data_IF_355765360008
#
_entry.id   IF_355765360008
#
_cell.length_a   1.000
_cell.length_b   1.000
_cell.length_c   1.000
_cell.angle_alpha   90.00
_cell.angle_beta   90.00
_cell.angle_gamma   90.00
#
_symmetry.space_group_name_H-M   'P 1'
#
loop_
_entity.id
_entity.type
_entity.pdbx_description
1 polymer ?
#
# COMPACT_ATOMS: atom_id res chain seq x y z
N UNK A 1 26.54 -15.93 0.64
CA UNK A 1 26.83 -14.52 0.36
C UNK A 1 25.34 -14.01 1.70
N UNK A 2 26.89 -13.48 2.82
CA UNK A 2 25.80 -13.27 3.88
C UNK A 2 25.70 -11.58 4.20
N UNK A 3 24.51 -10.76 4.08
CA UNK A 3 24.99 -9.36 4.59
C UNK A 3 23.62 -8.97 5.07
N UNK A 4 23.14 -9.52 6.20
CA UNK A 4 22.76 -8.71 7.07
C UNK A 4 23.04 -9.25 8.70
N UNK A 5 24.12 -8.28 9.41
CA UNK A 5 25.08 -8.77 10.09
C UNK A 5 25.66 -7.03 11.17
N UNK A 6 24.53 -7.25 12.02
CA UNK A 6 24.96 -6.30 13.28
C UNK A 6 25.26 -5.00 12.87
N UNK A 7 24.15 -4.00 13.50
CA UNK A 7 24.02 -2.52 13.73
C UNK A 7 23.51 -2.62 15.42
N UNK A 8 24.27 -2.94 16.12
CA UNK A 8 23.52 -2.59 17.60
C UNK A 8 24.48 -2.06 19.01
N UNK A 9 25.74 -1.22 18.20
CA UNK A 9 26.38 -0.95 19.16
C UNK A 9 27.26 0.78 19.11
N UNK A 10 25.97 1.84 18.91
CA UNK A 10 26.40 2.85 18.28
C UNK A 10 25.41 3.75 19.29
N UNK A 11 24.73 3.62 20.49
CA UNK A 11 24.33 4.98 21.28
C UNK A 11 24.35 4.57 22.75
N UNK A 12 26.06 4.67 22.81
CA UNK A 12 26.28 4.99 24.16
C UNK A 12 26.22 6.67 24.60
N UNK A 13 25.33 7.53 24.76
CA UNK A 13 25.30 9.00 25.03
C UNK A 13 26.49 9.50 26.32
N UNK A 14 27.38 10.05 26.53
CA UNK A 14 27.67 11.05 27.53
C UNK A 14 26.73 12.45 28.07
N UNK A 15 27.39 12.41 29.56
CA UNK A 15 25.91 13.89 29.84
C UNK A 15 26.64 15.28 29.52
N UNK A 16 25.55 16.16 29.38
CA UNK A 16 26.12 17.41 29.05
C UNK A 16 25.54 17.80 30.31
N UNK A 17 26.35 18.95 30.79
CA UNK A 17 27.12 20.14 31.99
C UNK A 17 26.59 21.13 31.29
N UNK A 18 26.05 22.12 31.79
CA UNK A 18 25.71 23.20 31.67
C UNK A 18 26.62 24.58 32.23
N UNK A 19 26.72 25.70 31.78
CA UNK A 19 27.61 26.83 32.25
C UNK A 19 26.34 28.01 32.28
N UNK A 20 26.49 28.72 33.68
CA UNK A 20 25.16 29.67 33.79
C UNK A 20 25.84 31.37 33.39
N UNK A 21 24.75 31.98 33.63
CA UNK A 21 25.19 33.93 33.51
C UNK A 21 24.42 34.34 32.47
N UNK A 22 23.38 35.99 32.93
CA UNK A 22 23.62 36.61 34.08
C UNK A 22 22.44 37.52 33.91
N UNK A 23 21.33 37.68 33.98
CA UNK A 23 20.71 39.11 34.51
C UNK A 23 20.45 40.48 33.96
N UNK A 24 19.44 41.16 33.62
CA UNK A 24 18.54 42.27 34.52
C UNK A 24 16.62 42.41 34.41
N UNK A 25 16.79 42.81 35.66
CA UNK A 25 15.49 42.41 36.39
C UNK A 25 15.08 43.95 36.44
N UNK A 26 13.31 43.59 36.11
CA UNK A 26 12.03 44.77 36.70
C UNK A 26 10.80 44.03 36.61
N UNK A 27 9.83 44.07 37.77
CA UNK A 27 9.65 44.29 38.80
C UNK A 27 8.83 43.81 39.68
N UNK A 28 8.87 43.82 40.89
CA UNK A 28 8.05 42.27 41.81
C UNK A 28 6.73 43.18 41.62
N UNK A 29 5.44 42.13 42.65
CA UNK A 29 4.89 42.41 43.25
C UNK A 29 3.85 40.59 43.62
N UNK A 30 3.69 40.05 44.81
CA UNK A 30 3.72 39.16 45.69
C UNK A 30 2.02 38.90 45.46
N UNK A 31 1.27 37.76 45.12
CA UNK A 31 -0.27 37.37 46.01
C UNK A 31 -0.22 35.82 46.39
N UNK A 32 -1.10 36.48 47.92
CA UNK A 32 -0.84 35.78 48.94
C UNK A 32 -2.50 34.96 48.03
N UNK A 33 -2.87 33.40 49.10
CA UNK A 33 -3.48 32.58 48.99
C UNK A 33 -5.08 33.04 49.42
N UNK A 34 -5.97 32.73 48.68
CA UNK A 34 -7.25 32.89 49.40
C UNK A 34 -8.12 32.39 47.95
N UNK A 35 -8.88 31.03 47.67
CA UNK A 35 -10.16 30.52 47.04
C UNK A 35 -11.53 31.83 47.28
N UNK A 36 -12.00 31.84 46.42
CA UNK A 36 -13.31 31.08 46.20
C UNK A 36 -13.73 31.41 44.64
N UNK A 37 -14.79 30.39 44.21
CA UNK A 37 -15.49 29.79 43.31
C UNK A 37 -15.94 30.73 42.39
N UNK A 38 -16.04 30.74 41.02
CA UNK A 38 -17.14 30.53 40.03
C UNK A 38 -17.34 29.96 38.55
N UNK A 39 -17.17 28.87 38.14
CA UNK A 39 -18.14 28.42 36.72
C UNK A 39 -17.36 28.85 36.11
N UNK A 40 -16.99 27.75 35.16
CA UNK A 40 -16.54 27.27 33.70
C UNK A 40 -17.47 25.83 33.46
N UNK A 41 -18.50 25.87 32.91
CA UNK A 41 -19.08 25.35 32.09
C UNK A 41 -18.32 24.05 31.42
N UNK A 42 -18.67 22.53 31.97
CA UNK A 42 -17.68 21.56 30.91
C UNK A 42 -18.46 21.60 29.64
N UNK A 43 -17.93 21.56 28.58
CA UNK A 43 -18.40 20.38 27.51
C UNK A 43 -17.53 19.22 27.61
N UNK A 44 -18.86 18.17 27.86
CA UNK A 44 -18.86 16.60 27.91
C UNK A 44 -18.65 16.50 26.46
N UNK A 45 -17.70 15.37 26.93
CA UNK A 45 -16.51 14.61 25.35
C UNK A 45 -17.70 13.60 25.16
N UNK A 46 -18.34 13.90 24.08
CA UNK A 46 -19.11 12.57 23.61
C UNK A 46 -18.02 11.24 23.70
N UNK A 47 -18.86 9.96 24.36
CA UNK A 47 -18.59 8.68 23.72
C UNK A 47 -18.90 8.48 23.14
N UNK A 48 -18.45 7.93 21.77
CA UNK A 48 -19.55 7.61 20.75
C UNK A 48 -19.50 6.04 21.42
N UNK A 49 -20.22 5.71 22.14
CA UNK A 49 -21.54 4.55 22.66
C UNK A 49 -21.57 3.40 21.02
N UNK A 50 -20.83 2.44 20.98
CA UNK A 50 -21.23 1.61 19.76
C UNK A 50 -22.47 0.63 20.15
N UNK A 51 -23.41 1.75 19.36
CA UNK A 51 -24.58 1.19 19.56
C UNK A 51 -24.84 -0.46 18.88
N UNK A 52 -24.97 -1.39 19.83
CA UNK A 52 -25.30 -3.10 19.49
C UNK A 52 -25.92 -3.13 18.62
N UNK A 53 -25.78 -3.44 16.86
CA UNK A 53 -25.99 -3.43 15.98
C UNK A 53 -27.69 -4.54 16.38
N UNK A 54 -28.68 -4.26 15.32
CA UNK A 54 -29.63 -5.45 16.06
C UNK A 54 -29.48 -6.55 15.14
N UNK A 55 -30.13 -7.72 15.76
CA UNK A 55 -29.93 -9.25 15.09
C UNK A 55 -30.41 -9.43 13.85
N UNK A 56 -31.10 -8.58 13.17
CA UNK A 56 -31.69 -9.03 11.61
C UNK A 56 -30.71 -7.69 11.30
N UNK A 57 -29.99 -7.12 11.58
CA UNK A 57 -29.07 -5.77 10.71
C UNK A 57 -28.06 -6.75 10.83
N UNK A 58 -27.29 -7.62 11.82
CA UNK A 58 -26.66 -8.55 11.55
C UNK A 58 -26.53 -9.74 10.99
N UNK A 59 -27.46 -10.52 10.62
CA UNK A 59 -28.42 -11.01 10.12
C UNK A 59 -28.10 -10.84 8.00
N UNK A 60 -28.89 -9.62 7.89
CA UNK A 60 -29.16 -8.92 6.74
C UNK A 60 -27.33 -8.74 5.96
N UNK A 61 -26.14 -8.06 7.24
CA UNK A 61 -25.20 -7.96 6.65
C UNK A 61 -24.38 -9.30 6.48
N UNK A 62 -24.83 -10.18 7.67
CA UNK A 62 -24.17 -11.93 7.34
C UNK A 62 -24.66 -12.37 5.84
N UNK A 63 -26.18 -12.23 5.46
CA UNK A 63 -26.52 -12.55 4.26
C UNK A 63 -25.88 -11.96 2.96
N UNK A 64 -25.46 -10.88 3.40
CA UNK A 64 -25.17 -9.93 1.77
C UNK A 64 -23.10 -10.01 1.33
N UNK A 65 -22.52 -10.57 3.23
CA UNK A 65 -21.44 -10.76 2.93
C UNK A 65 -20.89 -12.26 2.50
N UNK A 66 -21.87 -13.41 3.16
CA UNK A 66 -22.15 -14.41 3.07
C UNK A 66 -22.16 -15.11 1.29
N UNK A 67 -22.36 -13.88 0.44
CA UNK A 67 -22.41 -14.18 -0.81
C UNK A 67 -21.22 -13.84 -1.53
N UNK A 68 -20.47 -13.12 -1.22
CA UNK A 68 -18.86 -13.14 -1.08
C UNK A 68 -18.23 -13.47 -0.86
N UNK A 69 -16.74 -13.56 -1.62
CA UNK A 69 -15.91 -14.90 -0.68
C UNK A 69 -15.12 -13.99 0.60
N UNK A 70 -15.44 -15.42 1.22
CA UNK A 70 -15.27 -15.23 3.02
C UNK A 70 -13.54 -14.98 3.23
N UNK A 71 -13.26 -15.08 4.40
CA UNK A 71 -11.72 -14.58 4.31
C UNK A 71 -10.81 -16.13 4.41
N UNK A 72 -10.96 -17.23 4.74
CA UNK A 72 -11.24 -18.17 4.81
C UNK A 72 -10.49 -18.51 3.15
N UNK A 73 -11.87 -18.64 2.66
CA UNK A 73 -11.89 -19.06 0.86
C UNK A 73 -10.99 -17.76 0.47
N UNK A 74 -10.67 -16.13 0.55
CA UNK A 74 -9.60 -15.50 -0.13
C UNK A 74 -8.26 -16.05 0.26
N UNK A 75 -7.92 -16.84 1.68
CA UNK A 75 -6.79 -17.11 1.76
C UNK A 75 -6.36 -18.34 0.79
N UNK A 76 -7.51 -19.42 0.68
CA UNK A 76 -7.03 -20.83 -0.22
C UNK A 76 -7.06 -20.07 -1.54
N UNK A 77 -7.78 -19.45 -2.09
CA UNK A 77 -7.73 -18.65 -3.73
C UNK A 77 -6.54 -18.18 -3.69
N UNK A 78 -6.25 -17.56 -2.61
CA UNK A 78 -5.13 -16.50 -2.98
C UNK A 78 -3.55 -17.04 -2.74
N UNK A 79 -3.32 -18.34 -2.03
CA UNK A 79 -2.48 -18.96 -1.96
C UNK A 79 -2.59 -19.29 -3.84
N UNK A 80 -3.53 -20.43 -3.92
CA UNK A 80 -3.44 -20.70 -5.02
C UNK A 80 -3.30 -19.73 -6.51
N UNK A 81 -3.77 -18.91 -6.27
CA UNK A 81 -2.72 -17.36 -7.44
C UNK A 81 -1.55 -17.05 -7.81
N UNK A 82 -1.34 -17.43 -6.36
CA UNK A 82 0.47 -17.27 -5.79
C UNK A 82 1.26 -18.38 -6.69
N UNK A 83 0.64 -19.59 -6.66
CA UNK A 83 0.89 -20.89 -6.77
C UNK A 83 0.69 -20.81 -8.51
N UNK A 84 0.26 -20.59 -8.93
CA UNK A 84 -0.33 -20.27 -10.15
C UNK A 84 0.35 -18.98 -11.15
N UNK A 85 1.03 -17.99 -10.63
CA UNK A 85 1.89 -16.60 -11.05
C UNK A 85 2.98 -17.50 -10.80
N UNK A 86 3.69 -18.45 -9.77
CA UNK A 86 4.52 -19.09 -10.36
C UNK A 86 5.14 -19.91 -11.01
N UNK A 87 4.40 -21.09 -11.52
CA UNK A 87 4.32 -21.85 -12.59
C UNK A 87 4.34 -20.99 -14.14
N UNK A 88 3.49 -20.14 -13.87
CA UNK A 88 3.29 -19.07 -15.05
C UNK A 88 4.75 -18.47 -15.77
N UNK A 89 5.34 -18.28 -14.25
CA UNK A 89 6.79 -17.32 -14.88
C UNK A 89 7.82 -18.39 -15.08
N UNK A 90 7.85 -18.95 -14.31
CA UNK A 90 8.70 -20.32 -14.43
C UNK A 90 8.32 -21.43 -15.75
N UNK A 91 7.49 -21.85 -16.37
CA UNK A 91 7.14 -22.46 -17.21
C UNK A 91 6.84 -21.20 -18.82
N UNK A 92 6.73 -19.99 -18.06
CA UNK A 92 6.58 -18.85 -19.52
C UNK A 92 7.65 -19.43 -20.76
N UNK A 93 8.45 -19.84 -20.65
CA UNK A 93 9.11 -20.05 -22.31
C UNK A 93 8.84 -21.13 -23.24
N UNK A 94 7.54 -21.94 -22.20
CA UNK A 94 6.67 -23.07 -22.85
C UNK A 94 5.63 -22.31 -23.91
N UNK A 95 5.02 -21.38 -23.56
CA UNK A 95 3.99 -20.36 -24.10
C UNK A 95 4.52 -19.90 -25.67
N UNK A 96 3.74 -19.64 -26.52
CA UNK A 96 4.29 -18.61 -27.33
C UNK A 96 3.94 -16.80 -27.37
N UNK A 97 5.30 -16.28 -27.60
CA UNK A 97 5.74 -15.36 -27.26
C UNK A 97 4.09 -14.24 -27.45
N UNK A 98 4.04 -14.65 -29.14
CA UNK A 98 2.50 -14.00 -29.37
C UNK A 98 1.92 -14.16 -30.05
N UNK A 99 0.58 -14.10 -29.21
CA UNK A 99 -0.56 -14.98 -29.66
C UNK A 99 -1.00 -14.54 -31.61
N UNK A 100 -1.55 -16.32 -31.07
CA UNK A 100 -2.01 -16.76 -32.79
C UNK A 100 -3.46 -16.89 -32.91
N UNK A 101 -3.75 -15.23 -32.75
CA UNK A 101 -5.47 -14.83 -32.87
C UNK A 101 -5.88 -13.94 -34.03
N UNK A 102 -6.82 -13.71 -34.17
CA UNK A 102 -7.46 -12.42 -35.05
C UNK A 102 -8.19 -11.58 -33.89
N UNK A 103 -9.04 -10.35 -34.63
CA UNK A 103 -9.61 -9.19 -34.21
C UNK A 103 -10.55 -10.00 -34.08
N UNK A 104 -11.03 -9.60 -32.39
CA UNK A 104 -12.75 -10.53 -32.59
C UNK A 104 -12.73 -11.30 -31.84
N UNK A 105 -11.52 -12.42 -32.24
CA UNK A 105 -11.60 -13.82 -31.42
C UNK A 105 -12.85 -14.13 -30.35
N UNK A 106 -12.64 -13.18 -28.71
CA UNK A 106 -12.77 -13.73 -27.90
C UNK A 106 -14.24 -13.12 -27.81
N UNK A 107 -14.92 -12.45 -28.75
CA UNK A 107 -16.09 -12.15 -28.58
C UNK A 107 -17.23 -13.09 -28.51
N UNK A 108 -17.06 -14.34 -29.39
CA UNK A 108 -17.51 -15.73 -29.87
C UNK A 108 -17.52 -16.55 -28.80
N UNK A 109 -16.66 -16.58 -27.42
CA UNK A 109 -16.47 -17.19 -26.61
C UNK A 109 -16.93 -16.97 -25.14
N UNK A 110 -17.30 -15.32 -24.96
CA UNK A 110 -18.09 -14.28 -23.95
C UNK A 110 -19.69 -14.42 -23.92
N UNK A 111 -20.53 -14.61 -23.09
CA UNK A 111 -22.09 -14.29 -22.91
C UNK A 111 -21.86 -12.62 -23.63
N UNK A 112 -23.29 -12.29 -24.90
CA UNK A 112 -23.33 -10.94 -24.69
C UNK A 112 -23.84 -10.10 -23.62
N UNK A 113 -24.30 -10.47 -22.99
CA UNK A 113 -24.01 -10.02 -21.15
C UNK A 113 -23.99 -10.40 -19.57
N UNK A 114 -23.34 -9.63 -19.42
CA UNK A 114 -22.90 -9.48 -17.95
C UNK A 114 -23.62 -10.37 -17.00
N UNK A 115 -23.21 -11.45 -16.31
CA UNK A 115 -24.00 -12.72 -15.66
C UNK A 115 -24.33 -11.84 -14.35
N UNK A 116 -26.23 -12.45 -14.58
CA UNK A 116 -26.98 -11.69 -13.15
C UNK A 116 -26.46 -12.33 -12.05
N UNK A 117 -25.86 -13.24 -12.09
CA UNK A 117 -25.60 -14.08 -10.28
C UNK A 117 -23.83 -14.50 -10.91
N UNK A 118 -23.35 -14.72 -9.46
CA UNK A 118 -21.97 -15.07 -9.53
C UNK A 118 -21.69 -16.04 -9.83
N UNK A 119 -20.53 -16.25 -10.59
CA UNK A 119 -20.09 -17.79 -10.89
C UNK A 119 -18.98 -18.48 -10.21
N UNK A 120 -18.40 -19.65 -9.98
CA UNK A 120 -18.06 -20.20 -9.37
C UNK A 120 -16.36 -20.24 -9.75
N UNK A 121 -15.65 -19.77 -9.04
CA UNK A 121 -13.83 -19.42 -9.32
C UNK A 121 -13.43 -20.68 -10.31
N UNK A 122 -13.35 -21.40 -9.69
CA UNK A 122 -12.39 -22.64 -10.84
C UNK A 122 -13.32 -22.66 -12.16
N UNK A 123 -14.43 -22.35 -12.26
CA UNK A 123 -14.93 -22.18 -13.75
C UNK A 123 -14.21 -20.94 -14.45
N UNK A 124 -14.11 -19.90 -13.65
CA UNK A 124 -13.71 -18.51 -14.20
C UNK A 124 -12.10 -18.85 -14.79
N UNK A 125 -11.17 -19.73 -13.72
CA UNK A 125 -9.44 -19.55 -13.86
C UNK A 125 -9.67 -21.16 -15.44
N UNK A 126 -11.05 -21.70 -15.63
CA UNK A 126 -10.73 -22.56 -16.37
C UNK A 126 -10.81 -21.66 -17.61
N UNK A 127 -12.30 -20.69 -18.13
CA UNK A 127 -12.36 -19.59 -18.66
C UNK A 127 -10.95 -18.93 -19.24
N UNK A 128 -10.49 -18.43 -17.76
CA UNK A 128 -9.38 -17.43 -18.02
C UNK A 128 -7.88 -18.65 -19.19
N UNK A 129 -7.99 -19.49 -18.61
CA UNK A 129 -6.90 -20.57 -19.41
C UNK A 129 -7.05 -20.45 -20.52
N UNK A 130 -8.08 -21.28 -20.88
CA UNK A 130 -8.56 -21.55 -21.66
C UNK A 130 -8.98 -20.60 -23.42
N UNK A 131 -9.32 -19.31 -22.81
CA UNK A 131 -10.38 -18.15 -23.47
C UNK A 131 -8.83 -16.79 -23.46
N UNK A 132 -8.63 -16.54 -22.17
CA UNK A 132 -7.72 -15.51 -22.21
C UNK A 132 -6.13 -15.79 -22.75
N UNK A 133 -5.97 -16.44 -21.62
CA UNK A 133 -3.77 -17.18 -22.22
C UNK A 133 -3.60 -17.28 -23.42
N UNK A 134 -4.51 -18.02 -23.90
CA UNK A 134 -3.83 -17.78 -25.56
C UNK A 134 -3.57 -16.64 -26.48
N UNK A 135 -4.62 -15.60 -26.48
CA UNK A 135 -5.12 -14.32 -26.53
C UNK A 135 -3.47 -13.41 -25.77
N UNK A 136 -2.80 -13.86 -24.81
CA UNK A 136 -1.83 -13.03 -24.19
C UNK A 136 -0.76 -12.79 -24.86
N UNK A 137 0.30 -11.40 -25.19
CA UNK A 137 1.02 -11.57 -25.60
C UNK A 137 2.41 -11.82 -23.78
N UNK A 138 3.21 -12.55 -24.42
CA UNK A 138 3.61 -12.66 -22.92
C UNK A 138 5.65 -12.10 -23.07
N UNK A 139 4.79 -10.99 -22.43
CA UNK A 139 6.30 -9.78 -22.33
C UNK A 139 7.19 -10.20 -21.23
N UNK A 140 7.21 -10.76 -20.40
CA UNK A 140 8.11 -11.59 -19.54
C UNK A 140 8.95 -12.93 -20.24
N UNK A 141 8.45 -13.91 -21.57
CA UNK A 141 9.11 -14.43 -22.35
C UNK A 141 10.25 -14.03 -22.76
N UNK A 142 11.75 -15.20 -22.25
CA UNK A 142 12.89 -14.89 -22.43
C UNK A 142 13.44 -14.21 -24.04
N UNK A 143 12.59 -14.61 -25.33
CA UNK A 143 12.19 -14.63 -26.42
C UNK A 143 11.63 -13.01 -26.69
N UNK A 144 10.98 -12.60 -26.33
CA UNK A 144 10.30 -11.26 -26.23
C UNK A 144 11.22 -9.99 -26.55
N UNK A 145 11.73 -9.72 -27.61
CA UNK A 145 12.58 -8.27 -27.59
C UNK A 145 11.98 -7.22 -28.64
N UNK A 146 10.41 -7.19 -28.07
CA UNK A 146 9.76 -5.99 -28.91
C UNK A 146 9.97 -5.08 -28.05
N UNK A 147 9.61 -3.65 -28.54
CA UNK A 147 9.51 -2.51 -27.59
C UNK A 147 10.75 -2.37 -26.46
N UNK A 148 10.37 -2.04 -25.17
CA UNK A 148 10.81 -2.13 -23.92
C UNK A 148 10.53 -3.12 -22.95
N UNK A 149 11.35 -3.58 -22.18
CA UNK A 149 11.38 -4.77 -21.27
C UNK A 149 10.24 -4.37 -20.03
N UNK A 150 9.00 -5.11 -20.01
CA UNK A 150 8.11 -4.24 -18.66
C UNK A 150 8.83 -5.30 -17.92
N UNK A 151 9.41 -4.24 -16.98
CA UNK A 151 9.92 -4.35 -14.86
C UNK A 151 8.90 -5.09 -14.02
N UNK A 152 9.17 -7.00 -14.40
CA UNK A 152 7.99 -7.49 -13.62
C UNK A 152 9.16 -8.36 -12.06
N UNK A 153 8.69 -8.42 -10.92
CA UNK A 153 9.72 -9.05 -9.88
C UNK A 153 8.79 -9.62 -9.34
N UNK A 154 9.08 -10.82 -8.59
CA UNK A 154 8.30 -11.58 -7.00
C UNK A 154 8.12 -10.25 -6.43
N UNK A 155 9.59 -9.44 -5.82
CA UNK A 155 8.92 -8.33 -4.68
C UNK A 155 7.68 -7.54 -4.99
N UNK A 156 7.53 -7.10 -6.70
CA UNK A 156 6.95 -6.09 -7.13
C UNK A 156 5.39 -6.85 -7.30
N UNK A 157 4.92 -7.87 -7.50
CA UNK A 157 3.99 -8.21 -7.25
C UNK A 157 3.59 -8.81 -6.22
N UNK A 158 4.16 -9.03 -4.99
CA UNK A 158 3.96 -8.78 -3.67
C UNK A 158 3.61 -7.95 -2.45
N UNK A 159 4.17 -6.92 -3.73
CA UNK A 159 3.90 -5.08 -3.42
C UNK A 159 2.24 -4.77 -3.39
N UNK A 160 2.20 -4.91 -4.94
CA UNK A 160 1.21 -4.83 -5.51
C UNK A 160 -0.14 -5.31 -4.52
N UNK A 161 0.15 -7.10 -4.11
CA UNK A 161 -1.01 -7.68 -3.41
C UNK A 161 -0.96 -7.29 -1.98
N UNK A 162 -0.14 -6.41 -1.64
CA UNK A 162 0.07 -6.09 -0.12
C UNK A 162 -1.17 -4.67 -0.60
N UNK A 163 -0.48 -3.78 -1.19
CA UNK A 163 -1.25 -2.43 -1.60
C UNK A 163 -2.84 -2.63 -1.75
N UNK A 164 -3.11 -3.55 -2.34
CA UNK A 164 -4.79 -3.92 -2.98
C UNK A 164 -5.21 -4.25 -1.33
N UNK A 165 -4.70 -4.83 -0.64
CA UNK A 165 -4.92 -5.53 0.60
C UNK A 165 -5.15 -4.23 1.71
N UNK A 166 -4.36 -3.19 1.51
CA UNK A 166 -4.47 -2.36 2.41
C UNK A 166 -5.63 -1.32 1.97
N UNK A 167 -5.89 -1.52 0.28
CA UNK A 167 -6.88 -0.55 0.20
C UNK A 167 -6.67 1.12 0.15
N UNK A 168 -5.66 1.70 0.20
CA UNK A 168 -5.68 2.81 1.01
C UNK A 168 -5.84 4.03 -0.66
N UNK A 169 -6.15 5.48 -0.52
CA UNK A 169 -6.06 6.37 -1.39
C UNK A 169 -5.70 7.68 -1.14
N UNK A 170 -4.19 7.98 -1.33
CA UNK A 170 -3.23 8.23 -1.27
C UNK A 170 -3.44 10.27 -1.38
N UNK A 171 -4.80 10.52 -2.04
CA UNK A 171 -4.74 11.72 -2.45
C UNK A 171 -3.92 13.18 -1.85
N UNK A 172 -3.90 13.08 -0.80
CA UNK A 172 -3.41 14.12 0.14
C UNK A 172 -2.46 13.62 1.60
N UNK A 173 -1.82 13.94 1.91
CA UNK A 173 -0.77 13.47 2.91
C UNK A 173 -2.27 13.43 4.70
N UNK A 174 -3.16 14.32 4.29
CA UNK A 174 -3.95 13.76 5.45
C UNK A 174 -4.91 12.22 5.03
N UNK A 175 -5.07 11.98 4.32
CA UNK A 175 -6.00 10.61 3.70
C UNK A 175 -5.26 9.58 3.80
N UNK A 176 -3.89 9.59 3.97
CA UNK A 176 -2.76 8.14 4.21
C UNK A 176 -1.36 8.64 4.01
N UNK A 177 -0.79 9.05 5.45
CA UNK A 177 0.48 10.18 5.57
C UNK A 177 1.81 8.80 5.14
N UNK A 178 1.63 7.51 5.30
CA UNK A 178 2.41 6.45 5.49
C UNK A 178 2.26 6.64 4.15
N UNK A 179 1.58 6.62 2.71
CA UNK A 179 2.25 6.37 1.08
C UNK A 179 2.98 7.86 0.91
N UNK A 180 2.25 9.36 1.71
CA UNK A 180 3.03 10.10 0.78
C UNK A 180 4.63 10.13 2.00
N UNK A 181 4.75 9.96 3.09
CA UNK A 181 6.18 9.66 3.48
C UNK A 181 6.93 9.27 2.98
N UNK A 182 6.45 7.72 2.77
CA UNK A 182 7.14 6.42 1.81
C UNK A 182 7.84 6.89 0.68
N UNK A 183 6.89 7.28 -0.17
CA UNK A 183 6.99 7.90 -1.58
C UNK A 183 8.27 9.34 -1.57
N UNK A 184 8.08 10.24 -1.24
CA UNK A 184 9.44 10.79 -0.67
C UNK A 184 10.20 10.21 -0.06
N UNK A 185 10.73 9.40 0.71
CA UNK A 185 11.48 8.96 1.26
C UNK A 185 12.24 7.84 0.01
N UNK A 186 11.54 6.47 -0.71
CA UNK A 186 11.99 6.22 -1.77
C UNK A 186 12.33 6.70 -3.10
N UNK A 187 11.49 7.94 -3.24
CA UNK A 187 12.15 8.93 -4.45
C UNK A 187 13.69 9.83 -3.74
N UNK A 188 13.53 9.86 -3.00
CA UNK A 188 15.37 10.39 -2.36
C UNK A 188 15.95 9.87 -2.59
N UNK A 189 15.74 8.44 -1.89
CA UNK A 189 16.83 7.29 -2.25
C UNK A 189 17.04 7.08 -3.97
N UNK A 190 15.51 6.94 -4.85
CA UNK A 190 15.99 6.72 -6.20
C UNK A 190 17.04 8.39 -6.80
N UNK A 191 16.81 9.15 -6.29
CA UNK A 191 17.59 10.20 -6.95
C UNK A 191 19.09 10.02 -6.57
N UNK A 192 19.63 9.77 -5.08
CA UNK A 192 20.87 9.37 -4.43
C UNK A 192 20.87 8.52 -5.22
N UNK A 193 20.55 7.51 -6.00
CA UNK A 193 21.09 6.04 -6.62
C UNK A 193 21.80 6.48 -8.18
N UNK A 194 20.26 7.37 -8.38
CA UNK A 194 21.51 8.38 -9.95
C UNK A 194 22.18 8.91 -9.94
N UNK A 195 22.62 9.79 -9.49
CA UNK A 195 23.56 10.69 -8.75
C UNK A 195 22.68 12.02 -8.82
N UNK A 196 21.33 12.36 -9.07
CA UNK A 196 20.56 13.69 -8.68
C UNK A 196 21.76 14.76 -7.70
N UNK A 197 21.73 15.80 -8.50
CA UNK A 197 22.22 17.00 -7.23
C UNK A 197 21.27 17.05 -6.10
N UNK A 198 21.82 17.37 -5.54
CA UNK A 198 20.93 17.62 -3.73
C UNK A 198 19.60 18.97 -4.23
N UNK A 199 19.45 19.54 -5.05
CA UNK A 199 18.37 20.62 -5.29
C UNK A 199 17.82 19.84 -5.98
N UNK A 200 17.46 18.51 -6.46
CA UNK A 200 16.08 17.91 -6.26
C UNK A 200 15.83 16.92 -5.39
N UNK A 201 16.67 16.52 -4.41
CA UNK A 201 15.94 16.07 -3.25
C UNK A 201 15.59 16.54 -2.38
N UNK A 202 14.74 16.12 -1.76
CA UNK A 202 13.38 16.32 -0.87
C UNK A 202 14.26 16.34 0.50
N UNK A 203 14.69 15.74 0.73
CA UNK A 203 15.46 15.42 2.05
C UNK A 203 16.76 15.68 2.31
N UNK A 204 17.52 16.69 1.74
CA UNK A 204 18.65 17.23 1.20
C UNK A 204 18.87 17.77 2.40
N UNK A 205 18.17 19.52 2.56
CA UNK A 205 18.05 20.13 3.78
C UNK A 205 16.16 20.29 4.45
N UNK A 206 16.22 21.38 5.13
CA UNK A 206 14.73 21.65 5.73
C UNK A 206 14.30 22.88 4.70
N UNK A 207 15.46 23.39 4.18
CA UNK A 207 14.66 24.71 2.74
C UNK A 207 14.94 23.97 1.35
N UNK A 208 15.21 22.67 1.17
CA UNK A 208 14.99 22.01 0.32
C UNK A 208 13.90 22.43 -0.64
N UNK A 209 14.34 22.59 -1.77
CA UNK A 209 12.85 22.67 -2.82
C UNK A 209 12.48 21.64 -3.79
N UNK A 210 13.28 20.64 -4.11
CA UNK A 210 13.34 19.69 -4.90
C UNK A 210 12.07 18.70 -4.11
N UNK A 211 12.11 17.59 -5.25
CA UNK A 211 11.00 16.36 -4.91
C UNK A 211 10.96 15.29 -6.54
N UNK A 212 10.64 14.59 -6.24
CA UNK A 212 10.00 13.35 -7.18
C UNK A 212 8.24 13.05 -6.99
N UNK A 213 7.52 13.07 -7.56
CA UNK A 213 6.55 11.89 -7.26
C UNK A 213 6.48 10.83 -8.53
N UNK A 214 6.11 9.70 -8.08
CA UNK A 214 5.92 8.56 -8.59
C UNK A 214 4.56 8.33 -8.80
N UNK A 215 4.07 8.46 -9.65
CA UNK A 215 2.31 7.95 -10.29
C UNK A 215 2.30 6.61 -11.19
#
# INVERSE_FOLDING_TARGET
MRLFGDCRSLFARPPQSSPSATTTTTGAVTADTSTPTTTRKGTKGTVITTEKLDNSTDKLIQRIFAKQMDTNEFRRRGKQMVDYIADYLETISQRRVTPDVEPGYLKDFLPDSAPKRSEDWDKIMIDFEKYIMPGVTHWQHPRFHAYFPAGNSYPSILADMLSDGIGCVGFSWAASPACTELEIIMLDWMGKMIGLPKEFLCLSDHKSKGGGVIQ
#
